data_IF_401148313604
#
_entry.id   IF_401148313604
#
_cell.length_a   1.000
_cell.length_b   1.000
_cell.length_c   1.000
_cell.angle_alpha   90.00
_cell.angle_beta   90.00
_cell.angle_gamma   90.00
#
_symmetry.space_group_name_H-M   'P 1'
#
loop_
_entity.id
_entity.type
_entity.pdbx_description
1 polymer ?
#
# COMPACT_ATOMS: atom_id res chain seq x y z
N UNK A 1 0.89 -12.62 20.28
CA UNK A 1 1.36 -10.77 20.40
C UNK A 1 2.54 -10.80 19.10
N UNK A 2 2.24 -10.66 17.41
CA UNK A 2 2.90 -10.83 16.42
C UNK A 2 3.30 -9.35 16.52
N UNK A 3 4.68 -9.33 16.51
CA UNK A 3 5.50 -8.55 15.90
C UNK A 3 4.96 -6.98 15.37
N UNK A 4 4.20 -6.28 15.78
CA UNK A 4 3.79 -5.20 15.55
C UNK A 4 4.48 -3.79 15.70
N UNK A 5 5.92 -4.31 16.04
CA UNK A 5 6.82 -3.40 16.61
C UNK A 5 8.14 -2.82 15.72
N UNK A 6 8.70 -3.52 15.21
CA UNK A 6 9.63 -3.46 14.39
C UNK A 6 9.10 -3.81 12.51
N UNK A 7 9.62 -2.98 12.02
CA UNK A 7 9.91 -3.21 10.33
C UNK A 7 11.01 -3.52 9.76
N UNK A 8 11.09 -4.19 9.10
CA UNK A 8 12.21 -4.58 7.94
C UNK A 8 13.41 -3.50 8.49
N UNK A 9 12.91 -2.30 8.16
CA UNK A 9 13.77 -0.97 7.83
C UNK A 9 14.09 -0.64 9.33
N UNK A 10 13.06 -0.63 10.37
CA UNK A 10 13.39 -0.75 11.38
C UNK A 10 14.53 -1.16 12.50
N UNK A 11 14.71 -2.69 12.02
CA UNK A 11 15.40 -3.71 12.60
C UNK A 11 16.99 -3.18 11.90
N UNK A 12 17.07 -2.94 10.80
CA UNK A 12 18.21 -2.57 10.18
C UNK A 12 19.16 -1.32 10.50
N UNK A 13 18.61 -0.24 10.80
CA UNK A 13 18.60 1.09 11.50
C UNK A 13 18.84 1.27 12.50
N UNK A 14 17.51 0.59 13.20
CA UNK A 14 17.88 0.86 15.00
C UNK A 14 19.08 -0.43 15.85
N UNK A 15 19.29 -1.10 15.09
CA UNK A 15 19.65 -2.84 15.37
C UNK A 15 18.71 -3.71 16.45
N UNK A 16 17.81 -3.22 16.49
CA UNK A 16 16.69 -3.66 17.69
C UNK A 16 15.63 -4.62 16.96
N UNK A 17 15.49 -5.63 17.86
CA UNK A 17 14.44 -6.64 17.39
C UNK A 17 15.06 -7.42 16.09
N UNK A 18 14.05 -8.81 15.59
CA UNK A 18 14.25 -9.71 14.70
C UNK A 18 13.04 -10.30 14.42
N UNK A 19 12.89 -10.73 13.77
CA UNK A 19 11.78 -11.94 13.17
C UNK A 19 12.20 -13.15 13.49
N UNK A 20 11.18 -13.81 13.81
CA UNK A 20 10.98 -15.55 14.20
C UNK A 20 9.82 -15.98 14.25
N UNK A 21 9.51 -17.36 14.25
CA UNK A 21 8.25 -18.08 14.61
C UNK A 21 7.52 -17.28 15.31
N UNK A 22 7.44 -16.56 16.49
CA UNK A 22 7.03 -15.95 17.56
C UNK A 22 5.93 -14.47 16.91
N UNK A 23 6.65 -13.92 15.68
CA UNK A 23 6.27 -13.20 15.01
C UNK A 23 5.33 -12.62 14.78
N UNK A 24 4.19 -14.16 13.65
CA UNK A 24 2.94 -14.01 13.36
C UNK A 24 3.24 -13.45 12.09
N UNK A 25 1.68 -13.10 11.48
CA UNK A 25 2.11 -12.13 10.35
C UNK A 25 2.41 -10.97 10.11
N UNK A 26 2.95 -10.58 9.80
CA UNK A 26 3.82 -9.52 8.99
C UNK A 26 4.47 -9.09 7.31
N UNK A 27 4.19 -7.61 6.68
CA UNK A 27 4.80 -7.61 5.72
C UNK A 27 6.39 -7.59 5.55
N UNK A 28 6.62 -7.03 6.80
CA UNK A 28 8.30 -7.34 6.70
C UNK A 28 8.77 -8.83 6.61
N UNK A 29 8.13 -9.66 7.42
CA UNK A 29 8.73 -11.14 7.05
C UNK A 29 8.33 -11.68 5.69
N UNK A 30 7.08 -11.06 4.96
CA UNK A 30 6.47 -11.33 3.66
C UNK A 30 8.39 -10.82 2.81
N UNK A 31 8.79 -9.58 3.17
CA UNK A 31 9.47 -8.84 2.82
C UNK A 31 11.14 -9.82 2.82
N UNK A 32 11.22 -10.03 3.67
CA UNK A 32 12.42 -11.27 3.91
C UNK A 32 12.18 -12.30 3.11
N UNK A 33 10.91 -13.53 3.51
CA UNK A 33 10.95 -14.60 2.47
C UNK A 33 10.62 -14.16 1.08
N UNK A 34 10.88 -12.61 -0.24
CA UNK A 34 10.81 -12.62 -1.20
C UNK A 34 12.12 -12.58 -1.08
N UNK A 35 12.76 -11.89 -0.64
CA UNK A 35 14.71 -11.60 -0.92
C UNK A 35 15.46 -12.84 -0.44
N UNK A 36 14.73 -13.88 0.32
CA UNK A 36 15.20 -15.73 0.36
C UNK A 36 14.96 -15.97 -0.81
N UNK A 37 13.95 -16.33 -1.39
CA UNK A 37 13.55 -16.66 -2.61
C UNK A 37 13.84 -16.46 -3.78
N UNK A 38 14.47 -15.21 -3.58
CA UNK A 38 15.13 -14.77 -4.76
C UNK A 38 16.71 -15.10 -4.68
N UNK A 39 17.26 -15.23 -3.79
CA UNK A 39 18.71 -16.37 -3.47
C UNK A 39 18.39 -17.31 -3.82
N UNK A 40 17.40 -17.96 -3.62
CA UNK A 40 17.40 -19.54 -3.82
C UNK A 40 16.77 -20.42 -2.66
N UNK A 41 16.91 -19.75 -1.31
CA UNK A 41 15.97 -19.72 -0.54
C UNK A 41 14.96 -20.09 0.12
N UNK A 42 14.27 -21.05 -0.54
CA UNK A 42 12.79 -21.63 -0.94
C UNK A 42 11.67 -21.25 0.63
N UNK A 43 11.36 -20.23 0.89
CA UNK A 43 10.11 -20.33 1.95
C UNK A 43 9.10 -20.62 1.55
N UNK A 44 8.97 -21.38 0.01
CA UNK A 44 7.61 -21.14 0.11
C UNK A 44 7.06 -20.07 -0.52
N UNK A 45 5.24 -19.97 -0.69
CA UNK A 45 5.02 -18.70 -0.94
C UNK A 45 5.45 -17.87 0.15
N UNK A 46 5.73 -16.56 -0.18
CA UNK A 46 5.87 -15.17 0.74
C UNK A 46 4.72 -14.60 1.40
N UNK A 47 4.19 -15.52 1.68
CA UNK A 47 2.64 -15.16 2.81
C UNK A 47 2.67 -14.31 3.50
N UNK A 48 4.17 -13.92 4.56
CA UNK A 48 4.58 -13.17 5.40
C UNK A 48 4.17 -13.77 7.24
N UNK A 49 4.00 -15.02 6.95
CA UNK A 49 4.26 -16.09 8.05
C UNK A 49 5.46 -16.22 7.95
N UNK A 50 5.90 -16.38 9.87
CA UNK A 50 7.36 -16.49 9.71
C UNK A 50 6.90 -18.32 10.41
N UNK A 51 6.76 -19.50 9.35
CA UNK A 51 6.90 -21.00 9.47
C UNK A 51 8.13 -21.77 10.23
N UNK A 52 8.11 -22.55 10.15
CA UNK A 52 9.22 -23.96 10.32
C UNK A 52 9.99 -23.82 9.43
N UNK A 53 9.35 -23.93 7.94
CA UNK A 53 10.01 -23.75 6.29
C UNK A 53 11.00 -22.27 6.36
N UNK A 54 10.51 -21.13 7.23
CA UNK A 54 10.86 -19.52 6.86
C UNK A 54 12.06 -20.06 8.13
N UNK A 55 12.13 -20.40 9.27
CA UNK A 55 13.09 -20.79 9.91
C UNK A 55 14.26 -21.58 9.66
N UNK A 56 14.03 -22.40 9.00
CA UNK A 56 15.01 -23.28 8.21
C UNK A 56 15.58 -22.35 7.02
N UNK A 57 15.21 -21.69 6.55
CA UNK A 57 15.99 -21.32 5.26
C UNK A 57 16.61 -20.15 5.51
N UNK A 58 16.02 -19.31 6.90
CA UNK A 58 16.71 -18.15 7.63
C UNK A 58 18.30 -19.33 7.93
N UNK A 59 18.14 -19.97 8.76
CA UNK A 59 19.19 -20.87 9.17
C UNK A 59 20.71 -21.23 8.47
N UNK A 60 19.54 -22.14 7.12
CA UNK A 60 20.65 -21.84 6.12
C UNK A 60 21.25 -20.70 5.18
N UNK A 61 20.19 -19.77 5.02
CA UNK A 61 20.92 -17.94 4.59
C UNK A 61 22.08 -18.07 5.60
N UNK A 62 22.08 -17.77 6.94
CA UNK A 62 22.95 -17.31 7.91
C UNK A 62 24.23 -18.23 8.03
N UNK A 63 24.37 -19.58 7.91
CA UNK A 63 25.27 -20.51 7.48
C UNK A 63 25.87 -20.30 6.82
N UNK A 64 25.13 -19.94 5.29
CA UNK A 64 26.21 -19.45 3.85
C UNK A 64 27.00 -18.34 3.78
N UNK A 65 26.37 -17.00 4.65
CA UNK A 65 26.96 -15.98 4.86
C UNK A 65 27.50 -16.12 6.16
N UNK A 66 27.78 -17.32 6.61
CA UNK A 66 29.06 -17.12 7.73
C UNK A 66 28.42 -16.18 9.30
N UNK A 67 26.93 -15.96 9.07
CA UNK A 67 26.44 -15.64 10.37
C UNK A 67 25.97 -16.99 11.37
N UNK A 68 25.55 -16.17 12.42
CA UNK A 68 25.01 -16.76 13.91
C UNK A 68 23.98 -17.82 13.01
N UNK A 69 23.38 -19.16 12.87
CA UNK A 69 22.51 -19.76 12.37
C UNK A 69 21.73 -20.30 13.54
N UNK A 70 21.12 -19.02 14.33
CA UNK A 70 20.29 -19.45 15.34
C UNK A 70 18.53 -19.11 14.60
N UNK A 71 18.54 -18.57 13.49
CA UNK A 71 16.72 -18.54 12.84
C UNK A 71 16.55 -17.61 13.05
N UNK A 72 16.60 -16.28 13.72
CA UNK A 72 16.13 -15.43 14.13
C UNK A 72 17.03 -14.28 13.07
N UNK A 73 15.89 -13.38 12.54
CA UNK A 73 16.09 -12.41 11.65
C UNK A 73 16.22 -11.28 11.99
N UNK A 74 17.77 -10.91 13.15
CA UNK A 74 18.24 -9.74 13.25
C UNK A 74 18.75 -8.94 12.52
N UNK A 75 19.04 -7.77 12.95
CA UNK A 75 20.00 -6.56 12.09
C UNK A 75 20.87 -7.34 11.09
N UNK A 76 21.86 -8.06 11.43
CA UNK A 76 23.02 -8.89 10.67
C UNK A 76 22.51 -9.59 9.34
N UNK A 77 21.42 -10.72 9.55
CA UNK A 77 20.99 -11.38 8.96
C UNK A 77 19.90 -10.77 7.71
N UNK A 78 19.11 -9.39 8.28
CA UNK A 78 18.32 -8.50 7.86
C UNK A 78 19.41 -7.96 6.52
N UNK A 79 20.45 -7.30 7.39
CA UNK A 79 21.58 -6.16 6.43
C UNK A 79 22.11 -7.09 5.51
N UNK A 80 22.65 -8.17 5.51
CA UNK A 80 23.29 -8.89 4.43
C UNK A 80 22.49 -9.63 3.48
N UNK A 81 20.64 -10.12 4.22
CA UNK A 81 19.84 -10.46 2.87
C UNK A 81 19.12 -8.87 1.97
N UNK A 82 19.34 -7.35 2.72
CA UNK A 82 18.99 -6.37 1.75
C UNK A 82 20.58 -5.75 1.04
N UNK A 83 21.29 -6.13 1.01
CA UNK A 83 22.76 -6.04 0.25
C UNK A 83 23.01 -7.29 -0.62
N UNK A 84 22.82 -8.57 -0.54
CA UNK A 84 22.47 -9.27 -1.64
C UNK A 84 21.26 -9.33 -2.43
N UNK A 85 19.87 -9.12 -1.82
CA UNK A 85 18.91 -9.18 -2.92
C UNK A 85 18.20 -7.56 -2.61
N UNK A 86 18.80 -6.55 -3.16
CA UNK A 86 18.26 -5.31 -2.66
C UNK A 86 16.82 -4.67 -3.18
N UNK A 87 15.99 -4.04 -3.05
CA UNK A 87 14.77 -3.64 -3.86
C UNK A 87 14.82 -2.76 -4.90
N UNK A 88 14.02 -2.92 -5.32
CA UNK A 88 14.15 -2.20 -7.11
C UNK A 88 13.35 -0.92 -6.48
N UNK A 89 13.53 0.19 -7.38
CA UNK A 89 13.19 1.25 -7.14
C UNK A 89 11.35 1.25 -7.23
N UNK A 90 11.10 0.49 -7.97
CA UNK A 90 9.54 0.34 -7.53
C UNK A 90 9.07 -0.83 -6.11
N UNK A 91 9.55 -1.72 -5.88
CA UNK A 91 9.40 -2.25 -4.59
C UNK A 91 9.99 -1.68 -3.50
N UNK A 92 10.50 -0.45 -3.06
CA UNK A 92 11.26 0.80 -2.74
C UNK A 92 9.71 1.04 -2.11
N UNK A 93 8.48 1.69 -3.04
CA UNK A 93 7.20 2.29 -3.08
C UNK A 93 6.57 0.84 -1.92
N UNK A 94 5.59 1.44 -0.97
CA UNK A 94 4.66 -0.02 -0.65
C UNK A 94 5.34 -0.46 0.56
N UNK A 95 6.57 -0.06 1.00
CA UNK A 95 7.88 -0.72 2.44
C UNK A 95 6.45 -0.74 3.66
N UNK A 96 6.66 -1.54 4.53
CA UNK A 96 6.13 -1.53 5.73
C UNK A 96 6.07 -0.06 6.30
N UNK A 97 4.92 0.93 6.74
CA UNK A 97 5.17 2.07 7.63
C UNK A 97 5.26 1.96 8.80
N UNK A 98 5.77 2.68 9.56
CA UNK A 98 6.10 2.56 11.09
C UNK A 98 4.27 3.08 11.39
N UNK A 99 4.26 2.53 12.84
CA UNK A 99 3.11 2.75 13.51
C UNK A 99 3.30 4.58 13.98
N UNK A 100 4.09 4.98 14.07
CA UNK A 100 3.83 6.85 14.19
C UNK A 100 3.52 6.87 12.59
N UNK A 101 4.29 6.58 11.71
CA UNK A 101 4.20 7.01 10.26
C UNK A 101 2.32 7.16 10.37
N UNK A 102 1.96 6.11 10.37
CA UNK A 102 0.67 6.20 10.12
C UNK A 102 -0.31 6.59 11.43
N UNK A 103 -0.14 7.08 12.67
CA UNK A 103 -1.09 7.49 13.11
C UNK A 103 -1.17 9.17 13.23
N UNK A 104 0.48 9.85 13.08
CA UNK A 104 0.92 11.22 12.99
C UNK A 104 0.11 11.62 11.34
N UNK A 105 -0.20 10.31 10.21
CA UNK A 105 -0.23 11.41 8.95
C UNK A 105 1.10 11.42 8.38
N UNK A 106 1.37 11.59 7.46
CA UNK A 106 1.93 11.58 6.13
C UNK A 106 2.63 13.07 5.70
N UNK A 107 3.88 13.45 6.37
CA UNK A 107 4.57 14.76 5.92
C UNK A 107 5.02 14.47 4.50
N UNK A 108 4.96 15.55 3.94
CA UNK A 108 6.06 15.46 2.51
C UNK A 108 7.38 14.82 2.73
N UNK A 109 8.34 14.62 3.58
CA UNK A 109 9.12 14.55 3.98
C UNK A 109 9.45 12.44 4.48
N UNK A 110 8.12 12.29 4.74
CA UNK A 110 8.08 10.84 4.60
C UNK A 110 7.76 9.89 3.22
N UNK A 111 7.39 10.55 2.62
CA UNK A 111 6.45 10.13 1.73
C UNK A 111 6.71 10.17 0.33
N UNK A 112 7.00 9.97 -0.98
CA UNK A 112 7.02 10.50 -1.93
C UNK A 112 5.70 10.89 -2.61
N UNK A 113 5.03 12.02 -4.08
CA UNK A 113 3.55 11.88 -4.54
C UNK A 113 3.66 10.77 -5.21
N UNK A 114 4.85 9.91 -5.33
CA UNK A 114 4.43 8.62 -6.04
C UNK A 114 3.72 7.59 -5.24
N UNK A 115 4.07 7.84 -4.00
CA UNK A 115 4.13 6.20 -3.44
C UNK A 115 2.50 6.86 -2.73
N UNK A 116 2.37 8.02 -2.59
CA UNK A 116 0.91 8.47 -1.64
C UNK A 116 0.57 8.21 -2.87
N UNK A 117 0.01 8.54 -4.03
CA UNK A 117 -0.58 8.37 -5.34
C UNK A 117 -1.20 6.87 -5.40
N UNK A 118 0.21 6.31 -5.78
CA UNK A 118 0.00 4.84 -5.33
C UNK A 118 -0.74 3.89 -4.35
N UNK A 119 -0.54 4.25 -3.22
CA UNK A 119 -1.33 3.71 -1.98
C UNK A 119 -3.08 4.01 -2.34
N UNK A 120 -3.33 5.65 -2.80
CA UNK A 120 -4.46 5.94 -2.97
C UNK A 120 -5.27 4.86 -3.73
N UNK A 121 -4.22 4.85 -5.55
CA UNK A 121 -4.88 3.78 -6.34
C UNK A 121 -4.88 2.57 -5.88
N UNK A 122 -4.08 1.92 -5.11
CA UNK A 122 -4.19 0.66 -4.21
C UNK A 122 -5.55 0.14 -3.64
N UNK A 123 -5.61 1.89 -2.54
CA UNK A 123 -6.77 1.47 -1.73
C UNK A 123 -8.07 1.50 -1.72
N UNK A 124 -8.12 2.48 -3.26
CA UNK A 124 -9.66 2.25 -3.87
C UNK A 124 -9.84 0.89 -5.05
N UNK A 125 -8.46 0.64 -5.21
CA UNK A 125 -8.60 -0.94 -6.22
C UNK A 125 -7.71 -1.83 -5.90
N UNK A 126 -7.67 -3.10 -5.18
CA UNK A 126 -6.25 -3.84 -4.83
C UNK A 126 -6.28 -4.85 -6.01
N UNK A 127 -7.27 -5.05 -6.80
CA UNK A 127 -7.14 -6.02 -8.13
C UNK A 127 -7.69 -5.79 -9.04
N UNK A 128 -8.10 -5.16 -9.86
CA UNK A 128 -8.22 -4.87 -11.06
C UNK A 128 -7.75 -3.90 -11.73
N UNK A 129 -7.31 -4.19 -13.09
CA UNK A 129 -6.33 -3.47 -13.55
C UNK A 129 -6.92 -2.06 -14.35
N UNK A 130 -8.31 -2.08 -14.84
CA UNK A 130 -9.07 -1.11 -15.48
C UNK A 130 -9.45 -0.53 -14.70
N UNK A 131 -10.22 -1.17 -13.20
CA UNK A 131 -10.30 -0.31 -11.90
C UNK A 131 -9.40 0.62 -11.34
N UNK A 132 -7.93 0.06 -11.34
CA UNK A 132 -7.15 0.97 -10.91
C UNK A 132 -7.30 2.34 -11.99
N UNK A 133 -6.96 1.65 -13.26
CA UNK A 133 -6.59 2.64 -13.91
C UNK A 133 -7.79 4.27 -14.29
N UNK A 134 -9.14 3.30 -13.91
CA UNK A 134 -10.27 4.48 -14.01
C UNK A 134 -9.89 5.14 -12.54
N UNK A 135 -9.49 4.78 -11.54
CA UNK A 135 -9.07 5.27 -10.35
C UNK A 135 -8.22 7.01 -10.38
N UNK A 136 -7.21 6.30 -11.23
CA UNK A 136 -6.25 7.21 -11.05
C UNK A 136 -6.15 7.62 -12.73
N UNK A 137 -7.55 7.73 -13.63
CA UNK A 137 -8.02 9.02 -14.60
C UNK A 137 -8.67 9.81 -13.92
N UNK A 138 -9.43 9.34 -12.85
CA UNK A 138 -10.20 10.37 -11.67
C UNK A 138 -9.27 11.24 -11.13
N UNK A 139 -8.81 10.84 -10.61
CA UNK A 139 -7.35 11.32 -9.52
C UNK A 139 -6.70 12.64 -10.78
N UNK A 140 -6.25 12.34 -12.32
CA UNK A 140 -6.27 12.97 -13.12
C UNK A 140 -7.18 14.40 -13.39
N UNK A 141 -8.45 13.79 -13.50
CA UNK A 141 -9.15 14.72 -13.66
C UNK A 141 -9.39 15.61 -13.10
N UNK A 142 -9.69 15.27 -11.44
CA UNK A 142 -10.20 16.38 -10.31
C UNK A 142 -8.78 17.16 -10.24
N UNK A 143 -7.46 16.85 -10.09
CA UNK A 143 -6.76 17.61 -10.29
C UNK A 143 -6.63 19.17 -11.38
N UNK A 144 -7.09 18.92 -12.37
CA UNK A 144 -7.33 19.85 -13.60
C UNK A 144 -8.73 20.42 -13.60
N UNK A 145 -9.48 19.95 -12.45
CA UNK A 145 -11.09 20.46 -12.47
C UNK A 145 -10.54 22.19 -11.50
N UNK A 146 -11.56 23.32 -11.82
CA UNK A 146 -11.71 24.35 -10.73
C UNK A 146 -12.90 23.96 -9.77
N UNK A 147 -13.21 22.98 -9.87
CA UNK A 147 -14.29 22.32 -8.79
C UNK A 147 -13.65 21.90 -7.30
N UNK A 148 -13.88 22.40 -6.07
CA UNK A 148 -13.41 22.29 -4.79
C UNK A 148 -14.09 21.02 -4.12
N UNK A 149 -12.90 19.49 -4.18
CA UNK A 149 -13.23 18.49 -3.56
C UNK A 149 -12.69 18.93 -1.90
N UNK A 150 -13.72 18.09 -1.08
CA UNK A 150 -13.46 18.74 0.24
C UNK A 150 -12.88 17.69 1.02
N UNK A 151 -12.42 17.87 2.24
CA UNK A 151 -11.90 17.02 3.13
C UNK A 151 -12.94 16.51 4.43
N UNK A 152 -13.28 15.26 4.48
CA UNK A 152 -14.08 15.21 5.55
C UNK A 152 -13.64 14.67 6.91
N UNK A 153 -13.23 15.99 7.65
CA UNK A 153 -13.10 16.42 8.63
C UNK A 153 -13.56 16.06 10.09
N UNK A 154 -13.98 14.32 10.00
CA UNK A 154 -15.35 14.34 11.39
C UNK A 154 -14.02 13.84 12.97
N UNK A 155 -14.10 15.45 13.69
CA UNK A 155 -13.50 15.50 14.78
C UNK A 155 -13.58 14.64 15.63
N UNK A 156 -15.16 13.55 16.02
CA UNK A 156 -15.06 13.21 17.37
C UNK A 156 -14.79 11.70 16.58
N UNK A 157 -14.53 11.37 18.38
CA UNK A 157 -14.42 9.94 18.58
C UNK A 157 -15.07 8.85 18.10
N UNK A 158 -15.30 8.08 17.04
CA UNK A 158 -16.11 7.15 16.81
C UNK A 158 -16.76 7.74 15.17
N UNK A 159 -16.26 8.78 14.64
CA UNK A 159 -16.40 9.83 13.59
C UNK A 159 -14.85 9.35 12.51
N UNK A 160 -15.14 8.28 11.25
CA UNK A 160 -14.26 8.12 10.00
C UNK A 160 -13.90 9.47 9.97
N UNK A 161 -12.66 10.02 10.02
CA UNK A 161 -11.99 10.76 9.30
C UNK A 161 -11.21 10.59 8.13
N UNK A 162 -11.53 10.99 6.98
CA UNK A 162 -11.48 10.66 6.27
C UNK A 162 -10.43 12.06 5.35
N UNK A 163 -9.28 12.15 6.18
CA UNK A 163 -8.23 13.11 5.50
C UNK A 163 -7.89 13.25 4.16
N UNK A 164 -8.57 14.47 3.66
CA UNK A 164 -8.33 14.61 2.15
C UNK A 164 -7.57 13.87 1.09
N UNK A 165 -8.29 13.46 -0.37
CA UNK A 165 -7.45 13.53 -1.17
C UNK A 165 -5.95 14.29 -1.67
N UNK A 166 -5.52 13.51 -2.39
CA UNK A 166 -4.06 13.84 -2.58
C UNK A 166 -3.98 15.18 -3.74
N UNK A 167 -4.26 16.49 -3.42
CA UNK A 167 -4.33 17.40 -4.18
C UNK A 167 -3.18 17.98 -4.33
N UNK A 168 -2.40 18.43 -3.28
CA UNK A 168 -1.05 19.51 -3.25
C UNK A 168 -0.07 18.42 -2.10
N UNK A 169 0.93 18.73 -2.41
CA UNK A 169 2.52 18.05 -1.39
C UNK A 169 1.81 18.86 -0.10
N UNK A 170 1.22 19.26 0.45
CA UNK A 170 0.40 19.58 1.85
C UNK A 170 -0.04 18.45 2.75
N UNK A 171 -0.99 17.66 1.56
CA UNK A 171 -2.12 16.85 1.41
C UNK A 171 -2.01 15.37 0.98
N UNK A 172 -1.29 14.69 1.20
CA UNK A 172 -1.03 12.98 1.17
C UNK A 172 -1.70 12.70 2.42
N UNK A 173 -2.89 12.61 2.89
CA UNK A 173 -3.62 11.66 3.53
C UNK A 173 -4.26 10.15 3.21
N UNK A 174 -3.22 9.01 3.52
CA UNK A 174 -3.53 8.46 3.27
C UNK A 174 -4.45 7.58 4.49
N UNK A 175 -5.65 7.73 4.04
CA UNK A 175 -6.62 6.76 4.75
C UNK A 175 -6.56 6.20 6.26
N UNK A 176 -6.94 7.13 7.75
CA UNK A 176 -7.11 6.93 8.50
C UNK A 176 -7.76 6.10 9.05
N UNK A 177 -8.86 5.44 8.50
CA UNK A 177 -9.85 4.39 9.57
C UNK A 177 -9.53 3.12 10.09
N UNK A 178 -9.97 2.66 10.96
CA UNK A 178 -9.32 1.79 11.89
C UNK A 178 -10.40 0.93 11.34
N UNK A 179 -11.49 0.42 10.42
CA UNK A 179 -12.38 -0.42 9.84
C UNK A 179 -11.54 -1.15 8.71
N UNK A 180 -11.84 -2.87 8.76
CA UNK A 180 -11.24 -3.85 7.85
C UNK A 180 -10.82 -3.47 6.58
N UNK A 181 -11.68 -2.42 5.98
CA UNK A 181 -12.18 -2.00 4.31
C UNK A 181 -10.64 -1.15 4.32
N UNK A 182 -10.11 -0.23 5.30
CA UNK A 182 -9.29 0.42 4.61
C UNK A 182 -7.49 -0.06 4.87
N UNK A 183 -7.59 -1.36 5.40
CA UNK A 183 -6.09 -1.55 5.96
C UNK A 183 -5.32 -2.03 4.61
N UNK A 184 -5.63 -2.24 3.51
CA UNK A 184 -5.23 -2.64 2.20
C UNK A 184 -4.05 -1.42 1.66
N UNK A 185 -4.25 -0.31 1.25
CA UNK A 185 -3.86 0.91 1.91
C UNK A 185 -2.41 1.29 2.27
N UNK A 186 -2.85 0.95 3.61
CA UNK A 186 -1.65 0.72 4.55
C UNK A 186 -0.39 -0.45 3.92
N UNK A 187 -0.91 -1.27 3.74
CA UNK A 187 -0.05 -2.65 3.29
C UNK A 187 0.11 -3.47 2.35
N UNK A 188 0.19 -2.64 1.31
CA UNK A 188 0.14 -3.39 0.11
C UNK A 188 1.13 -4.64 -0.16
N UNK A 189 1.01 -5.29 -0.93
CA UNK A 189 2.14 -6.05 -0.94
C UNK A 189 3.28 -5.70 -1.72
N UNK A 190 4.28 -5.18 -1.62
CA UNK A 190 5.12 -4.27 -2.33
C UNK A 190 5.62 -5.55 -3.93
N UNK A 191 5.56 -6.19 -3.72
CA UNK A 191 6.02 -7.36 -4.99
C UNK A 191 4.95 -8.12 -6.00
N UNK A 192 3.40 -7.53 -5.43
CA UNK A 192 2.70 -7.87 -6.40
C UNK A 192 2.44 -7.29 -8.05
N UNK A 193 2.08 -7.97 -8.41
CA UNK A 193 1.49 -7.35 -9.88
C UNK A 193 0.82 -5.76 -9.86
N UNK A 194 -0.43 -6.26 -8.85
CA UNK A 194 -1.12 -5.14 -8.76
C UNK A 194 -0.79 -3.46 -8.35
N UNK A 195 0.55 -3.99 -6.86
CA UNK A 195 0.90 -2.66 -6.32
C UNK A 195 1.77 -1.76 -7.57
N UNK A 196 2.42 -2.83 -8.09
CA UNK A 196 3.42 -2.65 -9.35
C UNK A 196 2.47 -1.33 -10.74
N UNK A 197 1.30 -2.10 -11.03
CA UNK A 197 0.39 -1.29 -11.71
C UNK A 197 0.17 -0.24 -10.79
N UNK A 198 -0.26 -0.11 -9.72
CA UNK A 198 -0.33 1.13 -8.94
C UNK A 198 0.97 2.52 -9.24
N UNK A 199 1.64 1.57 -8.94
CA UNK A 199 3.19 2.60 -8.98
C UNK A 199 3.10 3.26 -10.20
N UNK A 200 2.99 2.31 -11.45
CA UNK A 200 3.03 2.96 -12.84
C UNK A 200 2.14 3.62 -13.05
N UNK A 201 1.00 3.81 -12.85
CA UNK A 201 -0.22 4.68 -12.93
C UNK A 201 -0.18 5.65 -12.31
N UNK A 202 0.69 5.87 -10.50
CA UNK A 202 1.10 6.90 -9.52
C UNK A 202 2.32 7.80 -10.46
N UNK A 203 3.40 7.23 -11.02
CA UNK A 203 4.33 7.86 -12.21
C UNK A 203 3.61 8.87 -13.16
N UNK A 204 2.58 8.20 -13.64
CA UNK A 204 1.94 8.59 -15.12
C UNK A 204 1.33 10.03 -15.04
N UNK A 205 0.73 10.10 -13.25
CA UNK A 205 0.05 10.96 -12.74
C UNK A 205 0.68 12.38 -12.30
N UNK A 206 1.94 12.14 -11.88
CA UNK A 206 3.30 12.89 -11.64
C UNK A 206 3.62 13.67 -12.79
N UNK A 207 3.56 12.54 -13.88
CA UNK A 207 4.21 13.28 -15.21
C UNK A 207 3.48 14.19 -15.72
N UNK A 208 1.80 14.44 -15.70
CA UNK A 208 0.91 15.06 -15.89
C UNK A 208 0.29 14.60 -17.34
N UNK A 209 0.45 13.17 -17.11
CA UNK A 209 -0.04 12.25 -18.38
C UNK A 209 -1.67 11.45 -18.35
N UNK A 210 -2.01 12.05 -18.94
CA UNK A 210 -3.64 11.26 -18.45
C UNK A 210 -3.55 9.98 -18.65
N UNK A 211 -4.18 9.13 -17.25
CA UNK A 211 -4.17 7.79 -17.70
C UNK A 211 -5.74 7.02 -18.89
N UNK A 212 -5.44 5.83 -19.32
CA UNK A 212 -6.16 4.87 -20.50
C UNK A 212 -7.06 4.60 -19.40
N UNK A 213 -8.42 4.16 -19.40
CA UNK A 213 -9.13 3.56 -18.86
C UNK A 213 -10.80 3.31 -19.85
N UNK A 214 -11.02 2.45 -19.89
CA UNK A 214 -12.36 1.78 -20.60
C UNK A 214 -13.59 1.90 -19.69
N UNK A 215 -13.68 1.62 -18.18
CA UNK A 215 -14.46 2.10 -17.28
C UNK A 215 -14.92 4.01 -17.27
N UNK A 216 -13.64 4.67 -17.52
CA UNK A 216 -13.75 6.13 -17.18
C UNK A 216 -14.15 7.25 -18.07
N UNK A 217 -14.73 7.62 -19.33
CA UNK A 217 -15.12 9.02 -20.07
C UNK A 217 -15.23 9.58 -18.84
N UNK A 218 -16.14 9.42 -17.93
CA UNK A 218 -16.28 10.96 -16.95
C UNK A 218 -16.64 10.19 -15.36
N UNK A 219 -15.99 10.28 -14.25
CA UNK A 219 -16.82 10.08 -12.84
C UNK A 219 -16.92 11.53 -12.44
N UNK A 220 -18.19 11.76 -11.44
CA UNK A 220 -18.46 12.23 -10.85
C UNK A 220 -19.11 11.88 -9.65
N UNK A 221 -19.84 10.98 -9.20
CA UNK A 221 -20.14 9.90 -8.15
C UNK A 221 -20.24 8.86 -7.68
N UNK A 222 -19.78 8.24 -6.17
CA UNK A 222 -19.94 6.73 -6.02
C UNK A 222 -21.31 6.63 -5.67
N UNK A 223 -22.11 5.93 -5.93
CA UNK A 223 -23.13 5.30 -5.19
C UNK A 223 -23.29 4.06 -4.60
N UNK A 224 -23.46 3.85 -3.68
CA UNK A 224 -23.83 2.65 -2.40
C UNK A 224 -24.55 1.44 -3.15
N UNK A 225 -25.03 1.47 -4.84
CA UNK A 225 -26.26 0.79 -4.18
C UNK A 225 -26.00 -0.16 -6.31
N UNK A 226 -25.15 -0.37 -6.72
CA UNK A 226 -24.77 -0.88 -7.79
C UNK A 226 -23.71 -2.41 -7.85
N UNK A 227 -24.18 -3.01 -8.35
CA UNK A 227 -22.83 -4.39 -8.31
C UNK A 227 -22.45 -4.09 -10.29
N UNK A 228 -21.43 -4.94 -9.98
CA UNK A 228 -20.31 -5.03 -11.07
C UNK A 228 -20.98 -6.43 -11.77
N UNK A 229 -20.68 -6.04 -13.12
CA UNK A 229 -20.73 -5.11 -13.94
C UNK A 229 -21.92 -4.66 -14.40
N UNK A 230 -22.42 -3.52 -14.59
CA UNK A 230 -23.75 -3.07 -15.06
C UNK A 230 -23.76 -2.39 -16.72
N UNK A 231 -24.20 -2.54 -17.20
CA UNK A 231 -24.38 -1.74 -18.78
C UNK A 231 -25.45 -0.74 -18.99
N UNK A 232 -25.92 -0.53 -17.98
CA UNK A 232 -27.42 0.41 -17.72
C UNK A 232 -27.64 1.79 -17.49
N UNK A 233 -26.27 1.98 -17.45
CA UNK A 233 -26.11 3.85 -16.93
C UNK A 233 -25.14 5.39 -18.02
N UNK A 234 -25.94 5.86 -18.43
CA UNK A 234 -25.48 6.66 -19.28
C UNK A 234 -25.14 8.26 -18.79
N UNK A 235 -24.60 7.74 -17.18
CA UNK A 235 -23.45 8.51 -16.72
C UNK A 235 -21.91 7.57 -15.79
N UNK A 236 -21.25 8.24 -16.73
CA UNK A 236 -19.61 7.39 -16.11
C UNK A 236 -19.92 7.33 -14.92
N UNK A 237 -19.49 6.16 -13.97
CA UNK A 237 -19.34 6.21 -12.55
C UNK A 237 -18.08 5.13 -12.51
N UNK A 238 -17.09 5.16 -11.67
CA UNK A 238 -16.05 4.09 -11.24
C UNK A 238 -17.26 3.39 -10.80
N UNK A 239 -17.45 2.37 -11.02
CA UNK A 239 -18.18 1.19 -9.44
C UNK A 239 -17.57 0.68 -8.69
N UNK A 240 -17.18 1.34 -7.62
CA UNK A 240 -15.98 0.27 -6.30
C UNK A 240 -17.42 -0.83 -5.80
N UNK A 241 -17.15 -2.04 -5.73
CA UNK A 241 -18.05 -2.74 -4.68
C UNK A 241 -18.09 -2.46 -3.75
N UNK A 242 -19.86 -2.37 -3.44
CA UNK A 242 -20.33 -2.25 -2.04
C UNK A 242 -19.79 -3.28 -0.97
N UNK A 243 -19.01 -2.02 -0.36
CA UNK A 243 -18.22 -2.48 1.01
C UNK A 243 -16.41 -2.42 1.04
N UNK A 244 -16.02 -2.08 -0.55
CA UNK A 244 -14.55 -2.40 -0.39
C UNK A 244 -14.18 -0.57 -1.15
N UNK A 245 -13.01 -0.04 -0.63
CA UNK A 245 -12.66 0.81 -0.76
C UNK A 245 -13.06 2.06 -0.36
N UNK A 246 -12.36 3.16 -0.56
CA UNK A 246 -13.23 4.77 0.22
C UNK A 246 -13.67 5.50 -0.75
N UNK A 247 -14.64 6.66 -0.22
CA UNK A 247 -15.44 7.16 -0.92
C UNK A 247 -14.97 8.64 -0.98
N UNK A 248 -14.84 8.79 -1.99
CA UNK A 248 -14.63 9.97 -2.96
C UNK A 248 -15.32 10.96 -2.66
N UNK A 249 -15.63 11.91 -2.30
CA UNK A 249 -17.22 12.88 -2.02
C UNK A 249 -16.87 14.21 -2.77
N UNK A 250 -17.66 14.96 -2.82
CA UNK A 250 -18.28 16.02 -3.47
C UNK A 250 -19.38 16.87 -2.80
N UNK A 251 -18.97 17.90 -2.22
CA UNK A 251 -19.71 19.08 -1.48
C UNK A 251 -20.85 19.90 -2.45
N UNK A 252 -20.33 20.02 -3.76
CA UNK A 252 -20.82 21.02 -4.62
C UNK A 252 -22.17 20.40 -5.15
N UNK A 253 -23.02 19.31 -4.93
CA UNK A 253 -23.72 18.72 -5.33
C UNK A 253 -24.67 18.68 -3.76
N UNK A 254 -25.45 19.63 -3.36
CA UNK A 254 -27.10 19.66 -2.98
C UNK A 254 -27.63 18.73 -3.86
N UNK A 255 -28.09 17.83 -3.77
CA UNK A 255 -29.17 17.45 -4.65
C UNK A 255 -30.68 18.21 -4.23
#
# INVERSE_FOLDING_TARGET
MANSSYTFDNIISTGTGYFSKESGFSASVRRMQTKLNRLGYNCGSADGYFGANTETQVKAFQRDQGLAADGKAGRDTLSRLDALSPDSADENYGRELTHAQLTSGYSNSAISNVEALARTIYGEDTRYSDGQAAVAKELYNRQRSSRKFGSLSGTSAGSKSWKGLCYDSSQYAVMTGNSSHTQDSRKPNQYSTEWARCVSLAKTLVRGVKPSSTLGTQCFHLSSDSSYPSNSVASTRVQIPAGVGNKFFDYQTSL
#
